data_IF_757032777202
#
_entry.id   IF_757032777202
#
_cell.length_a   1.000
_cell.length_b   1.000
_cell.length_c   1.000
_cell.angle_alpha   90.00
_cell.angle_beta   90.00
_cell.angle_gamma   90.00
#
_symmetry.space_group_name_H-M   'P 1'
#
loop_
_entity.id
_entity.type
_entity.pdbx_description
1 polymer ?
#
# COMPACT_ATOMS: atom_id res chain seq x y z
N UNK A 1 36.49 30.87 -18.98
CA UNK A 1 35.59 28.76 -19.17
C UNK A 1 35.39 27.95 -17.96
N UNK A 2 35.96 28.64 -17.16
CA UNK A 2 36.09 27.83 -15.58
C UNK A 2 34.31 28.23 -15.14
N UNK A 3 33.74 28.66 -15.69
CA UNK A 3 32.62 29.52 -14.77
C UNK A 3 31.29 28.41 -15.56
N UNK A 4 31.36 28.00 -16.29
CA UNK A 4 30.09 27.03 -17.18
C UNK A 4 29.59 26.24 -16.94
N UNK A 5 30.45 25.44 -15.72
CA UNK A 5 29.89 24.28 -14.99
C UNK A 5 29.80 24.78 -13.52
N UNK A 6 29.40 25.70 -13.37
CA UNK A 6 28.84 26.13 -11.82
C UNK A 6 27.12 26.36 -12.10
N UNK A 7 26.98 25.83 -13.20
CA UNK A 7 25.06 26.05 -13.57
C UNK A 7 24.49 24.77 -13.43
N UNK A 8 24.80 23.62 -12.82
CA UNK A 8 24.21 22.17 -13.06
C UNK A 8 23.68 22.38 -11.60
N UNK A 9 22.65 23.10 -10.59
CA UNK A 9 22.77 23.12 -9.37
C UNK A 9 21.06 23.58 -9.46
N UNK A 10 20.07 22.76 -10.12
CA UNK A 10 19.25 22.27 -8.87
C UNK A 10 18.15 20.89 -9.86
N UNK A 11 17.85 20.53 -9.57
CA UNK A 11 17.28 20.29 -7.84
C UNK A 11 16.79 18.11 -7.60
N UNK A 12 17.31 18.30 -6.85
CA UNK A 12 16.97 16.68 -6.15
C UNK A 12 16.20 17.25 -5.32
N UNK A 13 14.71 16.93 -6.00
CA UNK A 13 13.41 16.74 -5.38
C UNK A 13 13.79 15.84 -4.16
N UNK A 14 14.19 15.96 -2.44
CA UNK A 14 13.95 15.39 -1.48
C UNK A 14 12.53 15.09 -1.51
N UNK A 15 12.46 14.03 -1.38
CA UNK A 15 11.12 13.28 -1.17
C UNK A 15 11.83 12.76 0.17
N UNK A 16 11.24 13.92 1.03
CA UNK A 16 10.79 13.25 2.69
C UNK A 16 9.81 12.76 2.79
N UNK A 17 9.98 11.48 2.84
CA UNK A 17 9.03 10.72 3.51
C UNK A 17 9.20 10.67 4.22
N UNK A 18 7.76 11.63 5.18
CA UNK A 18 7.18 11.81 6.12
C UNK A 18 6.96 10.21 7.23
N UNK A 19 7.46 9.61 7.92
CA UNK A 19 6.95 8.62 8.21
C UNK A 19 6.40 8.73 9.37
N UNK A 20 4.93 8.79 9.33
CA UNK A 20 3.77 9.62 10.17
C UNK A 20 4.08 8.61 10.89
N UNK A 21 2.62 8.35 12.21
CA UNK A 21 2.74 6.75 13.09
C UNK A 21 1.64 5.96 11.87
N UNK A 22 2.18 4.85 11.76
CA UNK A 22 1.85 3.73 11.02
C UNK A 22 -0.05 3.13 11.31
N UNK A 23 -0.51 4.35 11.45
CA UNK A 23 -2.13 4.26 11.61
C UNK A 23 -2.22 3.09 10.28
N UNK A 24 -3.24 1.74 11.76
CA UNK A 24 -3.31 0.42 10.72
C UNK A 24 -4.61 0.77 9.96
N UNK A 25 -4.65 1.40 8.95
CA UNK A 25 -5.45 1.59 8.35
C UNK A 25 -5.81 0.01 6.89
N UNK A 26 -7.34 -0.21 6.91
CA UNK A 26 -7.62 -1.18 6.10
C UNK A 26 -7.60 -0.88 4.93
N UNK A 27 -6.29 -0.95 4.03
CA UNK A 27 -6.48 -1.04 2.62
C UNK A 27 -7.26 -2.24 1.45
N UNK A 28 -7.94 -1.44 1.30
CA UNK A 28 -8.56 -2.71 0.02
C UNK A 28 -7.95 -3.51 -0.70
N UNK A 29 -6.70 -3.38 -0.98
CA UNK A 29 -6.23 -4.34 -1.54
C UNK A 29 -4.28 -4.74 -0.98
N UNK A 30 -4.16 -5.67 -0.93
CA UNK A 30 -2.81 -6.39 -0.86
C UNK A 30 -1.75 -7.02 -1.87
N UNK A 31 -0.79 -6.21 -1.86
CA UNK A 31 0.03 -7.02 -2.39
C UNK A 31 0.65 -8.60 -2.19
N UNK A 32 0.30 -9.78 -2.51
CA UNK A 32 0.68 -10.98 -2.20
C UNK A 32 1.56 -11.72 -2.99
N UNK A 33 2.64 -12.38 -2.52
CA UNK A 33 4.31 -13.03 -3.67
C UNK A 33 4.06 -14.30 -2.38
N UNK A 34 5.00 -15.12 -2.88
CA UNK A 34 5.19 -16.56 -1.68
C UNK A 34 5.46 -16.24 -0.71
N UNK A 35 6.31 -15.06 -0.31
CA UNK A 35 7.23 -14.72 0.67
C UNK A 35 5.89 -14.13 1.50
N UNK A 36 5.65 -13.48 1.29
CA UNK A 36 4.59 -12.31 2.30
C UNK A 36 3.54 -13.36 2.85
N UNK A 37 2.70 -14.06 1.83
CA UNK A 37 1.55 -15.05 2.16
C UNK A 37 0.33 -14.20 2.30
N UNK A 38 -0.57 -14.80 2.95
CA UNK A 38 -2.20 -13.86 3.13
C UNK A 38 -1.59 -13.32 4.55
N UNK A 39 -2.24 -11.96 4.85
CA UNK A 39 -2.75 -11.08 3.68
C UNK A 39 -1.72 -10.39 2.69
N UNK A 40 -0.36 -10.66 2.66
CA UNK A 40 0.42 -9.60 2.40
C UNK A 40 0.96 -7.93 2.85
N UNK A 41 1.22 -7.42 1.77
CA UNK A 41 1.18 -6.00 1.83
C UNK A 41 -0.30 -5.20 1.46
N UNK A 42 -0.60 -4.67 2.37
CA UNK A 42 -1.93 -3.97 2.21
C UNK A 42 -1.92 -2.66 2.61
N UNK A 43 -1.09 -1.99 1.16
CA UNK A 43 -0.78 -0.46 1.46
C UNK A 43 -1.55 0.19 0.06
N UNK A 44 -2.20 -0.41 -0.22
CA UNK A 44 -3.36 0.12 -1.97
C UNK A 44 -4.32 0.07 -1.58
N UNK A 45 -4.95 1.82 -1.76
CA UNK A 45 -6.17 2.35 -2.06
C UNK A 45 -6.71 1.77 -3.56
N UNK A 46 -6.18 1.51 -4.59
CA UNK A 46 -6.42 0.97 -6.15
C UNK A 46 -5.72 -0.26 -6.30
N UNK A 47 -7.03 -1.49 -7.12
CA UNK A 47 -6.24 -2.44 -7.66
C UNK A 47 -5.51 -1.59 -9.02
N UNK A 48 -5.68 -1.19 -9.52
CA UNK A 48 -4.54 -0.27 -10.62
C UNK A 48 -2.93 -0.43 -9.91
N UNK A 49 -3.35 0.34 -8.88
CA UNK A 49 -1.94 0.87 -8.00
C UNK A 49 -0.91 -0.41 -7.92
N UNK A 50 -2.16 -1.37 -6.77
CA UNK A 50 -1.53 -2.31 -6.22
C UNK A 50 -1.00 -3.21 -7.78
N UNK A 51 -1.71 -3.17 -8.95
CA UNK A 51 -1.37 -4.55 -9.91
C UNK A 51 0.09 -3.76 -10.63
N UNK A 52 0.33 -2.40 -10.37
CA UNK A 52 1.47 -1.70 -10.99
C UNK A 52 2.43 -2.16 -10.05
N UNK A 53 2.77 -2.08 -8.35
CA UNK A 53 3.64 -2.76 -7.77
C UNK A 53 3.65 -4.32 -8.03
N UNK A 54 2.92 -4.68 -8.51
CA UNK A 54 3.35 -6.46 -8.74
C UNK A 54 4.11 -6.67 -10.00
N UNK A 55 3.92 -6.26 -11.14
CA UNK A 55 4.49 -6.31 -12.38
C UNK A 55 5.99 -5.99 -11.92
N UNK A 56 6.50 -7.51 -12.51
CA UNK A 56 8.12 -7.80 -12.66
C UNK A 56 8.34 -8.34 -10.88
N UNK A 57 7.63 -8.69 -10.17
CA UNK A 57 7.51 -9.22 -8.42
C UNK A 57 7.30 -10.02 -8.19
N UNK A 58 6.53 -10.84 -9.31
CA UNK A 58 6.07 -12.59 -8.68
C UNK A 58 5.26 -12.29 -7.36
N UNK A 59 4.09 -11.24 -7.65
CA UNK A 59 3.50 -10.90 -6.53
C UNK A 59 2.08 -10.77 -7.27
N UNK A 60 0.95 -10.87 -6.49
CA UNK A 60 -0.45 -10.78 -6.96
C UNK A 60 -0.95 -9.45 -6.45
N UNK A 61 -1.82 -9.00 -6.77
CA UNK A 61 -2.82 -8.10 -6.03
C UNK A 61 -4.49 -9.11 -5.81
N UNK A 62 -4.80 -9.10 -4.40
CA UNK A 62 -5.82 -9.66 -3.69
C UNK A 62 -6.48 -9.04 -3.00
N UNK A 63 -7.72 -8.94 -2.60
CA UNK A 63 -8.52 -8.31 -2.12
C UNK A 63 -7.83 -8.37 -0.43
N UNK A 64 -8.31 -7.37 0.44
CA UNK A 64 -7.33 -7.74 1.76
C UNK A 64 -8.61 -8.09 2.70
N UNK A 65 -8.10 -9.40 3.16
CA UNK A 65 -9.84 -10.26 4.02
C UNK A 65 -9.65 -9.45 4.92
N UNK A 66 -9.30 -8.51 5.36
CA UNK A 66 -9.70 -7.53 6.63
C UNK A 66 -10.90 -6.84 6.40
N UNK A 67 -10.94 -6.21 5.59
CA UNK A 67 -12.22 -5.34 4.43
C UNK A 67 -13.58 -6.39 4.25
N UNK A 68 -12.93 -7.25 3.85
CA UNK A 68 -14.10 -8.46 3.41
C UNK A 68 -14.65 -9.20 4.42
N UNK A 69 -14.17 -9.52 4.92
CA UNK A 69 -14.87 -9.80 6.49
C UNK A 69 -15.16 -9.53 7.71
N UNK A 70 -14.29 -8.08 7.65
CA UNK A 70 -14.84 -7.02 8.73
C UNK A 70 -15.87 -6.75 8.97
N UNK A 71 -16.78 -6.86 7.85
CA UNK A 71 -18.40 -6.63 7.62
C UNK A 71 -19.30 -7.61 8.27
N UNK A 72 -18.81 -8.80 8.07
CA UNK A 72 -19.14 -10.09 8.38
C UNK A 72 -19.37 -10.03 10.58
N UNK A 73 -17.84 -10.05 10.85
CA UNK A 73 -18.25 -9.65 12.02
C UNK A 73 -18.63 -8.75 12.85
N UNK A 74 -19.25 -7.53 12.45
CA UNK A 74 -19.72 -6.00 12.35
C UNK A 74 -21.60 -6.50 12.43
N UNK A 75 -21.81 -6.84 11.52
CA UNK A 75 -23.22 -7.77 11.23
C UNK A 75 -23.35 -9.13 12.22
N UNK A 76 -22.27 -9.95 12.29
CA UNK A 76 -23.02 -11.01 13.01
C UNK A 76 -23.02 -10.32 14.55
N UNK A 77 -22.12 -9.61 15.09
CA UNK A 77 -22.09 -8.61 16.40
C UNK A 77 -23.86 -7.88 16.80
N UNK A 78 -24.12 -7.14 16.06
CA UNK A 78 -25.20 -6.79 16.13
C UNK A 78 -26.33 -7.78 15.91
N UNK A 79 -26.38 -8.99 15.10
CA UNK A 79 -27.48 -9.55 15.78
C UNK A 79 -27.88 -10.68 16.75
N UNK A 80 -26.57 -10.70 17.44
CA UNK A 80 -26.22 -11.52 18.94
C UNK A 80 -26.27 -10.42 19.95
N UNK A 81 -26.80 -9.11 20.12
CA UNK A 81 -27.24 -7.92 20.30
C UNK A 81 -28.98 -7.92 21.23
N UNK A 82 -29.16 -8.61 20.02
CA UNK A 82 -30.99 -8.51 20.11
C UNK A 82 -31.32 -9.74 20.88
#
# INVERSE_FOLDING_TARGET
MRYLMALLSAAGLIWIAEAGPATARDYPYCLQSRTTGIPGDCSFRTRAACMAAASGRGAICAVNPRVAFGRYHRRGRVNSSQ
#
